data_IF_289133932044
#
_entry.id   IF_289133932044
#
_cell.length_a   1.000
_cell.length_b   1.000
_cell.length_c   1.000
_cell.angle_alpha   90.00
_cell.angle_beta   90.00
_cell.angle_gamma   90.00
#
_symmetry.space_group_name_H-M   'P 1'
#
loop_
_entity.id
_entity.type
_entity.pdbx_description
1 polymer ?
#
# COMPACT_ATOMS: atom_id res chain seq x y z
N UNK A 1 -7.01 28.10 -24.30
CA UNK A 1 -8.28 27.49 -23.33
C UNK A 1 -8.13 25.76 -23.81
N UNK A 2 -7.89 25.09 -24.91
CA UNK A 2 -8.02 23.94 -24.96
C UNK A 2 -7.22 22.96 -24.25
N UNK A 3 -6.06 23.16 -23.72
CA UNK A 3 -5.42 22.71 -22.90
C UNK A 3 -6.08 22.54 -21.54
N UNK A 4 -6.78 23.78 -20.79
CA UNK A 4 -7.65 23.98 -19.67
C UNK A 4 -8.70 22.60 -19.68
N UNK A 5 -9.15 22.55 -20.88
CA UNK A 5 -10.68 21.55 -21.09
C UNK A 5 -10.03 20.34 -20.95
N UNK A 6 -8.91 19.95 -21.62
CA UNK A 6 -8.38 18.71 -21.56
C UNK A 6 -7.91 18.43 -20.41
N UNK A 7 -7.23 18.99 -18.91
CA UNK A 7 -6.78 18.50 -17.86
C UNK A 7 -8.31 18.33 -17.15
N UNK A 8 -9.47 19.63 -17.28
CA UNK A 8 -10.63 19.05 -16.79
C UNK A 8 -11.23 17.86 -17.06
N UNK A 9 -11.29 17.63 -18.30
CA UNK A 9 -11.53 16.45 -18.70
C UNK A 9 -10.59 14.95 -17.94
N UNK A 10 -9.69 14.68 -17.45
CA UNK A 10 -9.15 13.90 -16.69
C UNK A 10 -9.48 13.91 -14.96
N UNK A 11 -10.23 15.73 -14.97
CA UNK A 11 -10.40 15.58 -13.68
C UNK A 11 -12.13 15.31 -13.51
N UNK A 12 -12.76 14.26 -13.77
CA UNK A 12 -13.54 13.96 -13.69
C UNK A 12 -14.72 13.75 -12.68
N UNK A 13 -16.04 14.32 -12.51
CA UNK A 13 -16.64 13.57 -11.69
C UNK A 13 -17.01 11.90 -11.56
N UNK A 14 -16.72 12.10 -10.03
CA UNK A 14 -16.46 10.65 -9.69
C UNK A 14 -17.16 9.24 -10.13
N UNK A 15 -16.44 8.37 -11.17
CA UNK A 15 -17.38 7.19 -11.69
C UNK A 15 -17.78 6.16 -10.37
N UNK A 16 -18.96 5.67 -10.21
CA UNK A 16 -18.60 4.42 -9.49
C UNK A 16 -17.52 3.03 -9.80
N UNK A 17 -17.15 3.35 -11.10
CA UNK A 17 -16.14 2.15 -11.06
C UNK A 17 -14.45 2.61 -11.15
N UNK A 18 -14.19 3.90 -10.45
CA UNK A 18 -12.98 4.56 -10.26
C UNK A 18 -12.22 3.54 -9.33
N UNK A 19 -11.00 3.77 -9.44
CA UNK A 19 -9.95 2.83 -8.63
C UNK A 19 -9.11 4.17 -7.53
N UNK A 20 -9.68 4.11 -6.14
CA UNK A 20 -9.31 4.85 -5.24
C UNK A 20 -8.85 4.17 -4.33
N UNK A 21 -7.69 5.19 -3.84
CA UNK A 21 -6.67 4.59 -2.66
C UNK A 21 -7.60 5.33 -1.31
N UNK A 22 -7.86 4.08 -0.68
CA UNK A 22 -8.97 4.61 0.64
C UNK A 22 -8.12 3.94 1.53
N UNK A 23 -6.59 4.26 1.79
CA UNK A 23 -5.59 4.73 3.04
C UNK A 23 -4.12 4.06 2.52
N UNK A 24 -3.68 4.28 3.46
CA UNK A 24 -1.52 4.46 2.88
C UNK A 24 -1.42 4.43 4.46
N UNK A 25 -0.76 3.40 4.75
CA UNK A 25 0.14 2.98 5.98
C UNK A 25 1.62 2.67 5.74
N UNK A 26 2.72 2.90 6.32
CA UNK A 26 3.70 2.54 6.80
C UNK A 26 4.27 2.33 7.81
N UNK A 27 5.67 1.42 7.60
CA UNK A 27 6.82 1.03 9.09
C UNK A 27 7.21 2.87 9.08
N UNK A 28 8.13 2.83 10.07
CA UNK A 28 9.12 3.59 10.67
C UNK A 28 10.19 2.73 9.18
N UNK A 29 11.14 3.83 8.73
CA UNK A 29 12.36 3.38 8.09
C UNK A 29 13.75 3.04 8.89
N UNK A 30 14.50 2.13 9.66
CA UNK A 30 15.42 1.48 10.56
C UNK A 30 17.26 1.32 9.11
N UNK A 31 17.97 1.68 9.52
CA UNK A 31 19.03 1.74 9.21
C UNK A 31 19.13 -0.11 9.38
N UNK A 32 19.65 -1.00 8.16
CA UNK A 32 20.14 -1.77 8.13
C UNK A 32 21.20 -2.88 8.73
N UNK A 33 20.91 -3.75 9.54
CA UNK A 33 22.38 -4.37 10.56
C UNK A 33 22.21 -3.88 11.88
N UNK A 34 22.02 -2.27 12.06
CA UNK A 34 22.44 -1.90 13.36
C UNK A 34 21.04 -1.09 13.67
N UNK A 35 20.08 -0.84 12.81
CA UNK A 35 18.77 -0.25 13.27
C UNK A 35 17.55 -1.03 14.40
N UNK A 36 16.56 -0.22 14.54
CA UNK A 36 15.55 -0.89 15.65
C UNK A 36 15.17 -2.01 14.46
N UNK A 37 14.87 -2.20 13.74
CA UNK A 37 14.69 -3.38 12.86
C UNK A 37 15.34 -4.52 12.47
N UNK A 38 16.93 -4.40 13.36
CA UNK A 38 18.21 -5.47 12.57
C UNK A 38 17.72 -6.67 13.29
N UNK A 39 16.96 -6.87 14.17
CA UNK A 39 16.37 -8.18 14.80
C UNK A 39 14.89 -8.70 14.03
N UNK A 40 14.09 -7.71 13.75
CA UNK A 40 12.96 -8.05 13.10
C UNK A 40 13.07 -8.56 11.56
N UNK A 41 11.59 -9.86 11.42
CA UNK A 41 11.67 -10.41 9.92
C UNK A 41 11.11 -9.26 9.23
N UNK A 42 10.85 -9.86 8.06
CA UNK A 42 9.93 -8.60 7.07
C UNK A 42 8.35 -9.29 7.13
N UNK A 43 8.47 -10.49 7.39
CA UNK A 43 6.85 -10.95 8.11
C UNK A 43 6.17 -9.99 8.73
N UNK A 44 6.51 -9.78 10.21
CA UNK A 44 6.74 -9.25 10.75
C UNK A 44 6.41 -8.14 10.51
N UNK A 45 7.12 -7.25 9.80
CA UNK A 45 6.94 -5.60 9.43
C UNK A 45 5.69 -5.37 8.61
N UNK A 46 5.43 -6.51 7.99
CA UNK A 46 4.19 -6.48 6.92
C UNK A 46 2.87 -6.91 7.30
N UNK A 47 3.19 -7.54 8.26
CA UNK A 47 2.04 -7.76 9.51
C UNK A 47 1.59 -6.63 10.08
N UNK A 48 2.12 -5.66 10.68
CA UNK A 48 2.22 -4.25 11.28
C UNK A 48 1.44 -3.56 10.02
N UNK A 49 2.06 -3.06 8.83
CA UNK A 49 1.55 -2.61 8.12
C UNK A 49 -0.48 -2.90 8.07
N UNK A 50 -0.68 -4.36 7.79
CA UNK A 50 -1.91 -5.03 7.55
C UNK A 50 -2.84 -4.23 8.73
N UNK A 51 -2.29 -4.75 10.10
CA UNK A 51 -2.68 -3.93 11.11
C UNK A 51 -3.28 -3.05 11.38
N UNK A 52 -2.45 -2.13 10.86
CA UNK A 52 -2.08 -0.56 10.62
C UNK A 52 -3.66 -0.78 10.14
N UNK A 53 -3.23 -0.46 8.74
CA UNK A 53 -4.16 -0.17 7.50
C UNK A 53 -5.74 -1.15 8.04
N UNK A 54 -6.35 -1.89 8.66
CA UNK A 54 -7.29 -2.67 9.04
C UNK A 54 -8.10 -1.37 10.11
N UNK A 55 -6.88 -1.21 11.38
CA UNK A 55 -7.22 -0.51 11.83
C UNK A 55 -8.36 0.87 11.67
N UNK A 56 -7.52 1.84 10.52
CA UNK A 56 -7.81 3.00 9.75
C UNK A 56 -8.90 2.69 9.21
N UNK A 57 -8.78 1.99 8.38
CA UNK A 57 -10.14 1.17 7.28
C UNK A 57 -11.22 0.67 7.91
N UNK A 58 -11.00 -0.02 8.57
CA UNK A 58 -12.46 -0.89 9.85
C UNK A 58 -12.61 -2.05 8.17
N UNK A 59 -12.14 -2.23 7.14
CA UNK A 59 -12.75 -2.85 6.19
C UNK A 59 -12.44 -4.40 6.90
N UNK A 60 -13.51 -5.33 6.60
CA UNK A 60 -13.42 -6.59 6.85
C UNK A 60 -12.50 -7.38 6.08
N UNK A 61 -11.46 -8.10 6.44
CA UNK A 61 -10.19 -8.80 5.76
C UNK A 61 -11.13 -9.77 4.69
N UNK A 62 -11.94 -10.21 4.89
CA UNK A 62 -12.42 -11.02 4.15
C UNK A 62 -12.58 -10.34 2.64
N UNK A 63 -13.42 -9.46 2.66
CA UNK A 63 -13.55 -8.76 1.03
C UNK A 63 -12.88 -8.01 0.17
N UNK A 64 -11.03 -8.20 0.99
CA UNK A 64 -10.23 -8.31 0.22
C UNK A 64 -9.93 -8.97 -0.98
N UNK A 65 -9.81 -8.64 -2.24
CA UNK A 65 -10.08 -10.13 -3.31
C UNK A 65 -8.29 -10.21 -3.59
N UNK A 66 -7.54 -9.36 -3.37
CA UNK A 66 -6.50 -9.60 -4.11
C UNK A 66 -4.99 -8.84 -3.34
N UNK A 67 -3.92 -9.27 -2.48
CA UNK A 67 -3.13 -8.94 -1.86
C UNK A 67 -1.47 -8.97 -2.79
N UNK A 68 -0.80 -7.92 -3.64
CA UNK A 68 0.10 -8.04 -4.31
C UNK A 68 1.21 -6.96 -3.28
N UNK A 69 2.48 -7.92 -3.02
CA UNK A 69 3.62 -8.06 -2.20
C UNK A 69 4.76 -7.60 -3.05
N UNK A 70 5.44 -6.36 -3.40
CA UNK A 70 6.92 -6.03 -3.38
C UNK A 70 7.80 -6.61 -2.99
N UNK A 71 8.79 -7.37 -3.19
CA UNK A 71 9.72 -7.63 -2.46
C UNK A 71 10.91 -7.57 -3.08
N UNK A 72 12.42 -7.93 -3.06
CA UNK A 72 13.62 -8.28 -3.89
C UNK A 72 14.38 -9.44 -3.41
N UNK A 73 14.47 -9.15 -1.61
CA UNK A 73 15.82 -10.16 -1.31
C UNK A 73 15.24 -11.24 -0.33
N UNK A 74 14.06 -11.32 -0.11
CA UNK A 74 13.82 -12.75 -0.03
C UNK A 74 14.11 -13.85 -0.94
N UNK A 75 13.86 -15.39 -1.04
CA UNK A 75 13.95 -15.88 -1.83
C UNK A 75 12.74 -16.02 -2.25
N UNK A 76 12.43 -16.61 -3.68
CA UNK A 76 10.94 -16.73 -4.27
C UNK A 76 10.01 -15.46 -4.95
N UNK A 77 11.28 -14.34 -5.10
CA UNK A 77 10.32 -13.32 -5.32
C UNK A 77 10.93 -12.85 -6.60
N UNK A 78 11.31 -14.07 -7.39
CA UNK A 78 11.54 -13.35 -9.24
C UNK A 78 11.14 -15.32 -9.36
N UNK A 79 10.11 -15.92 -9.55
CA UNK A 79 9.76 -16.85 -9.71
C UNK A 79 8.48 -16.46 -10.47
#
# INVERSE_FOLDING_TARGET
>A
MQRLNRIQGHLQTPSPTEVVVVAATRTPIAKAKRGAFKDTTPDVLLRQVFEGVLKQTKVDPKIIGDIVVGNVLQPGSAA
#
